data_IF_237288388773
#
_entry.id   IF_237288388773
#
_cell.length_a   1.000
_cell.length_b   1.000
_cell.length_c   1.000
_cell.angle_alpha   90.00
_cell.angle_beta   90.00
_cell.angle_gamma   90.00
#
_symmetry.space_group_name_H-M   'P 1'
#
loop_
_entity.id
_entity.type
_entity.pdbx_description
1 polymer ?
#
# COMPACT_ATOMS: atom_id res chain seq x y z
N UNK A 1 19.04 -5.94 4.64
CA UNK A 1 18.72 -7.25 3.55
C UNK A 1 18.49 -6.17 2.31
N UNK A 2 18.44 -6.91 1.02
CA UNK A 2 18.62 -6.60 -0.07
C UNK A 2 17.41 -6.46 -1.23
N UNK A 3 16.13 -6.12 0.31
CA UNK A 3 14.47 -6.20 -0.01
C UNK A 3 14.31 -5.52 -1.58
N UNK A 4 14.04 -6.17 -2.88
CA UNK A 4 13.50 -5.36 -3.91
C UNK A 4 11.88 -5.24 -4.10
N UNK A 5 10.98 -5.99 -3.29
CA UNK A 5 9.57 -6.13 -3.39
C UNK A 5 8.87 -6.16 -2.00
N UNK A 6 8.10 -5.37 -2.03
CA UNK A 6 7.04 -5.72 -0.71
C UNK A 6 5.75 -5.72 -1.04
N UNK A 7 5.14 -6.82 -0.24
CA UNK A 7 3.55 -7.01 -0.53
C UNK A 7 2.91 -6.68 0.67
N UNK A 8 2.06 -5.57 0.72
CA UNK A 8 1.48 -5.09 1.93
C UNK A 8 0.27 -5.77 2.10
N UNK A 9 -0.06 -6.51 3.63
CA UNK A 9 -1.21 -7.14 3.36
C UNK A 9 -2.15 -6.49 4.89
N UNK A 10 -3.62 -5.45 4.71
CA UNK A 10 -3.71 -4.80 5.50
C UNK A 10 -5.26 -5.16 5.82
N UNK A 11 -5.77 -5.29 6.73
CA UNK A 11 -7.27 -5.21 6.92
C UNK A 11 -8.24 -3.57 6.39
N UNK A 12 -8.79 -4.06 5.63
CA UNK A 12 -9.74 -2.79 5.51
C UNK A 12 -11.34 -2.81 5.66
N UNK A 13 -12.06 -1.78 6.15
CA UNK A 13 -13.51 -1.53 5.89
C UNK A 13 -13.76 -1.28 4.60
N UNK A 14 -14.59 -1.40 4.15
CA UNK A 14 -15.42 -1.57 2.69
C UNK A 14 -16.27 0.19 2.35
N UNK A 15 -15.94 0.57 1.40
CA UNK A 15 -17.41 1.80 1.10
C UNK A 15 -17.66 1.17 -0.33
N UNK A 16 -17.66 0.18 -0.53
CA UNK A 16 -18.85 -0.25 -1.92
C UNK A 16 -19.29 -1.52 -1.19
N UNK A 17 -20.85 -1.46 -1.97
CA UNK A 17 -22.02 -2.83 -1.39
C UNK A 17 -21.29 -4.23 -2.38
N UNK A 18 -20.74 -4.01 -3.24
CA UNK A 18 -19.96 -5.46 -3.70
C UNK A 18 -18.68 -5.57 -3.57
N UNK A 19 -18.45 -5.51 -2.27
CA UNK A 19 -17.05 -5.73 -1.89
C UNK A 19 -17.16 -5.64 -0.18
N UNK A 20 -17.93 -6.82 -0.31
CA UNK A 20 -18.11 -7.90 0.92
C UNK A 20 -17.04 -8.58 1.86
N UNK A 21 -17.33 -8.79 3.31
CA UNK A 21 -16.16 -9.04 4.20
C UNK A 21 -15.88 -10.30 3.19
N UNK A 22 -14.64 -10.48 3.80
CA UNK A 22 -13.87 -11.72 3.38
C UNK A 22 -13.26 -11.53 1.67
N UNK A 23 -13.19 -10.62 0.86
CA UNK A 23 -13.33 -10.49 -0.16
C UNK A 23 -12.19 -9.59 -0.12
N UNK A 24 -11.18 -9.67 -0.88
CA UNK A 24 -9.42 -9.45 -0.89
C UNK A 24 -9.83 -7.98 -2.18
N UNK A 25 -9.12 -6.57 -2.19
CA UNK A 25 -8.47 -5.91 -3.05
C UNK A 25 -7.48 -5.34 -3.17
N UNK A 26 -7.19 -5.84 -4.70
CA UNK A 26 -5.58 -5.22 -5.39
C UNK A 26 -5.39 -3.79 -5.44
N UNK A 27 -4.98 -3.05 -4.73
CA UNK A 27 -5.25 -1.93 -4.67
C UNK A 27 -4.62 -1.21 -5.34
N UNK A 28 -4.65 0.06 -6.33
CA UNK A 28 -3.47 0.42 -7.56
C UNK A 28 -3.44 1.87 -7.27
N UNK A 29 -4.56 2.41 -6.17
CA UNK A 29 -4.90 4.42 -6.34
C UNK A 29 -4.55 4.16 -4.58
N UNK A 30 -4.77 5.60 -4.17
CA UNK A 30 -4.41 6.08 -2.54
C UNK A 30 -4.58 6.96 -2.19
N UNK A 31 -5.95 7.74 -1.44
CA UNK A 31 -5.62 8.97 -0.94
C UNK A 31 -5.49 8.84 0.61
N UNK A 32 -4.48 9.34 0.87
CA UNK A 32 -3.72 10.23 1.55
C UNK A 32 -4.52 11.10 2.73
N UNK A 33 -5.15 10.66 3.44
CA UNK A 33 -6.15 11.68 4.69
C UNK A 33 -5.04 11.49 5.95
N UNK A 34 -4.26 11.23 5.72
CA UNK A 34 -3.34 10.96 7.59
C UNK A 34 -2.79 12.43 7.36
N UNK A 35 -2.18 12.76 8.96
CA UNK A 35 -1.53 14.51 9.24
C UNK A 35 -0.20 14.71 10.01
N UNK A 36 -0.07 13.18 10.69
CA UNK A 36 0.79 13.42 11.77
C UNK A 36 1.91 12.55 11.96
N UNK A 37 1.65 11.96 10.23
CA UNK A 37 2.74 11.13 10.00
C UNK A 37 4.22 11.79 9.51
N UNK A 38 5.48 11.38 9.49
CA UNK A 38 6.87 11.58 9.08
C UNK A 38 6.63 10.61 7.54
N UNK A 39 6.47 11.17 6.30
CA UNK A 39 6.42 11.09 5.00
C UNK A 39 7.41 10.58 4.09
N UNK A 40 8.53 11.07 4.58
CA UNK A 40 9.45 11.36 3.62
C UNK A 40 10.70 10.83 4.57
N UNK A 41 11.91 10.22 3.90
CA UNK A 41 13.33 10.27 4.25
C UNK A 41 14.09 11.49 4.18
N UNK A 42 13.70 12.80 3.07
CA UNK A 42 14.20 13.19 2.26
C UNK A 42 13.80 14.53 3.28
N UNK A 43 13.65 14.54 4.78
CA UNK A 43 13.64 15.48 5.71
C UNK A 43 14.93 16.56 6.17
N UNK A 44 16.16 16.52 5.48
CA UNK A 44 17.30 16.89 5.98
C UNK A 44 17.48 17.75 4.75
N UNK A 45 18.66 17.97 4.18
CA UNK A 45 18.80 19.31 2.88
C UNK A 45 18.64 18.35 1.51
N UNK A 46 18.35 17.02 1.37
CA UNK A 46 18.50 16.55 0.05
C UNK A 46 16.87 16.90 -0.08
N UNK A 47 16.20 16.80 -1.44
CA UNK A 47 15.18 17.20 -1.78
C UNK A 47 14.61 16.51 -2.50
N UNK A 48 14.03 15.28 -2.40
CA UNK A 48 13.46 14.45 -4.10
C UNK A 48 12.15 14.92 -3.95
N UNK A 49 11.29 14.25 -5.21
CA UNK A 49 10.18 14.47 -5.47
C UNK A 49 9.67 13.25 -6.51
N UNK A 50 9.35 12.06 -5.57
CA UNK A 50 9.08 10.91 -6.15
C UNK A 50 7.20 10.92 -7.08
N UNK A 51 7.61 10.36 -8.22
CA UNK A 51 6.04 10.42 -8.65
C UNK A 51 5.03 9.39 -8.11
N UNK A 52 3.91 9.48 -7.68
CA UNK A 52 3.20 8.17 -6.77
C UNK A 52 1.80 8.42 -7.81
N UNK A 53 1.43 9.00 -9.41
CA UNK A 53 1.14 8.86 -9.97
C UNK A 53 0.07 7.49 -10.42
N UNK A 54 1.23 6.29 -10.12
CA UNK A 54 1.09 5.09 -10.20
C UNK A 54 1.56 4.74 -8.87
N UNK A 55 1.07 4.40 -7.63
CA UNK A 55 1.99 4.15 -6.64
C UNK A 55 2.64 2.58 -6.40
N UNK A 56 1.82 1.83 -7.34
CA UNK A 56 2.06 0.19 -7.27
C UNK A 56 3.17 0.37 -8.19
N UNK A 57 3.64 -1.24 -8.00
CA UNK A 57 4.12 -2.24 -9.29
C UNK A 57 3.17 -3.18 -9.55
N UNK A 58 2.95 -2.76 -11.19
CA UNK A 58 2.00 -3.78 -11.79
C UNK A 58 2.48 -4.89 -12.37
N UNK A 59 3.30 -5.32 -12.04
CA UNK A 59 4.47 -6.93 -11.92
C UNK A 59 3.72 -7.93 -11.20
N UNK A 60 4.05 -7.25 -9.71
CA UNK A 60 4.06 -7.74 -8.42
C UNK A 60 2.10 -7.55 -8.27
N UNK A 61 1.43 -6.56 -8.57
CA UNK A 61 0.11 -6.73 -8.01
C UNK A 61 -0.54 -7.90 -9.22
N UNK A 62 0.13 -8.59 -10.41
CA UNK A 62 -0.45 -9.48 -11.22
C UNK A 62 0.00 -10.49 -10.83
N UNK A 63 1.28 -11.15 -10.27
CA UNK A 63 1.73 -11.96 -9.00
C UNK A 63 0.71 -12.57 -8.28
N UNK A 64 0.27 -11.04 -7.38
CA UNK A 64 -0.86 -11.42 -6.38
C UNK A 64 -1.83 -12.08 -6.66
N UNK A 65 -2.64 -11.37 -8.22
CA UNK A 65 -3.93 -12.04 -8.97
C UNK A 65 -4.01 -13.53 -9.35
N UNK A 66 -2.91 -14.05 -9.95
CA UNK A 66 -2.31 -15.27 -9.86
C UNK A 66 -2.52 -15.91 -8.79
N UNK A 67 -1.97 -15.46 -7.67
CA UNK A 67 -2.30 -16.24 -6.63
C UNK A 67 -3.43 -16.45 -6.34
N UNK A 68 -4.41 -15.37 -6.18
CA UNK A 68 -5.77 -15.81 -5.33
C UNK A 68 -6.43 -16.18 -6.52
N UNK A 69 -6.57 -16.13 -7.90
CA UNK A 69 -6.84 -16.97 -9.05
C UNK A 69 -7.10 -17.93 -8.44
N UNK A 70 -5.36 -18.09 -8.47
CA UNK A 70 -4.75 -20.15 -7.94
C UNK A 70 -5.96 -20.65 -6.81
N UNK A 71 -6.23 -19.84 -6.08
CA UNK A 71 -6.84 -20.18 -4.89
C UNK A 71 -8.16 -20.11 -4.49
N UNK A 72 -8.54 -19.36 -5.78
CA UNK A 72 -10.41 -19.63 -5.34
C UNK A 72 -10.35 -18.20 -4.78
N UNK A 73 -9.69 -17.10 -4.13
CA UNK A 73 -10.14 -16.63 -3.12
C UNK A 73 -10.91 -14.81 -3.91
N UNK A 74 -11.68 -14.75 -3.63
CA UNK A 74 -12.93 -13.67 -4.12
C UNK A 74 -12.08 -12.61 -4.19
N UNK A 75 -11.99 -11.60 -5.27
CA UNK A 75 -11.01 -10.22 -5.17
C UNK A 75 -11.61 -9.44 -5.84
N UNK A 76 -11.49 -8.52 -5.97
CA UNK A 76 -11.26 -7.14 -6.67
C UNK A 76 -9.86 -6.53 -7.29
N UNK A 77 -9.88 -6.15 -8.48
CA UNK A 77 -8.60 -5.73 -8.86
C UNK A 77 -8.79 -3.96 -9.39
N UNK A 78 -7.34 -3.30 -8.89
CA UNK A 78 -8.02 -1.92 -9.44
C UNK A 78 -8.65 -1.07 -8.26
N UNK A 79 -8.13 -1.12 -6.78
CA UNK A 79 -9.38 -0.44 -5.62
C UNK A 79 -8.37 0.96 -5.71
N UNK A 80 -9.32 1.82 -5.05
CA UNK A 80 -8.80 3.29 -4.34
C UNK A 80 -8.89 2.81 -2.93
N UNK A 81 -7.50 2.67 -2.21
CA UNK A 81 -7.82 3.00 -0.44
C UNK A 81 -7.27 4.23 0.22
N UNK A 82 -8.45 4.60 0.78
CA UNK A 82 -8.39 5.74 1.90
C UNK A 82 -7.55 5.41 3.51
N UNK A 83 -6.78 6.30 3.57
CA UNK A 83 -5.59 5.95 4.23
C UNK A 83 -6.31 7.07 5.47
N UNK A 84 -6.98 7.06 6.72
CA UNK A 84 -6.78 7.80 7.64
C UNK A 84 -6.35 7.98 8.90
N UNK A 85 -6.25 9.12 9.37
CA UNK A 85 -5.30 8.59 10.23
C UNK A 85 -5.73 7.69 11.59
N UNK A 86 -7.00 7.91 12.28
CA UNK A 86 -7.16 6.79 13.44
C UNK A 86 -7.04 7.53 14.50
N UNK A 87 -7.17 7.00 15.60
CA UNK A 87 -7.41 5.41 16.19
C UNK A 87 -8.58 5.39 16.04
N UNK A 88 -10.09 6.37 15.95
CA UNK A 88 -11.34 6.34 15.92
C UNK A 88 -11.29 5.75 14.46
N UNK A 89 -12.60 4.94 14.28
CA UNK A 89 -13.51 4.71 13.09
C UNK A 89 -14.25 5.86 12.39
N UNK A 90 -14.46 5.72 11.44
CA UNK A 90 -15.19 6.85 10.88
C UNK A 90 -16.11 7.50 11.74
N UNK A 91 -16.60 8.91 11.51
CA UNK A 91 -18.14 8.93 11.51
C UNK A 91 -18.46 8.51 10.19
N UNK A 92 -20.54 8.40 10.22
CA UNK A 92 -21.12 7.75 8.97
C UNK A 92 -21.02 8.77 7.72
N UNK A 93 -20.70 10.20 7.97
CA UNK A 93 -20.92 11.52 7.12
C UNK A 93 -19.11 11.31 6.47
N UNK A 94 -18.10 10.94 7.71
CA UNK A 94 -17.06 10.62 6.81
C UNK A 94 -16.76 9.49 5.70
N UNK A 95 -17.39 8.62 6.46
CA UNK A 95 -17.67 6.98 5.28
C UNK A 95 -18.15 7.66 3.45
N UNK A 96 -19.41 8.29 4.08
CA UNK A 96 -20.21 8.97 3.11
C UNK A 96 -19.20 9.58 2.76
N UNK A 97 -18.82 10.63 3.04
CA UNK A 97 -17.51 11.87 1.76
C UNK A 97 -16.92 10.70 1.28
N UNK A 98 -16.22 9.61 1.66
CA UNK A 98 -14.64 9.12 0.74
C UNK A 98 -15.64 8.28 -0.56
N UNK A 99 -16.95 7.71 0.23
CA UNK A 99 -17.85 7.04 -1.26
C UNK A 99 -17.60 8.15 -2.31
N UNK A 100 -18.60 9.00 -1.59
CA UNK A 100 -18.89 10.05 -3.18
C UNK A 100 -17.35 10.75 -3.51
N UNK A 101 -16.60 10.43 -3.19
CA UNK A 101 -14.78 10.18 -4.01
C UNK A 101 -14.33 9.22 -4.77
N UNK A 102 -15.30 8.31 -4.58
CA UNK A 102 -15.56 6.68 -5.70
C UNK A 102 -14.36 6.32 -4.74
N UNK A 103 -14.15 5.91 -3.41
CA UNK A 103 -13.08 5.30 -3.12
C UNK A 103 -13.66 3.71 -2.64
N UNK A 104 -12.96 2.71 -2.80
CA UNK A 104 -12.82 0.95 -2.64
C UNK A 104 -13.02 0.97 -1.10
N UNK A 105 -11.89 1.00 -0.75
CA UNK A 105 -11.43 0.88 1.08
C UNK A 105 -11.19 1.78 1.56
N UNK A 106 -11.10 1.36 2.81
CA UNK A 106 -10.63 2.65 4.21
C UNK A 106 -9.66 1.56 5.01
N UNK A 107 -8.72 2.15 5.10
CA UNK A 107 -7.71 1.48 6.57
C UNK A 107 -7.10 3.18 7.14
N UNK A 108 -5.61 2.64 7.74
CA UNK A 108 -5.49 3.13 8.43
C UNK A 108 -3.70 2.95 8.27
N UNK A 109 -2.90 2.43 7.36
CA UNK A 109 -1.71 1.60 7.60
C UNK A 109 -0.45 2.02 6.36
N UNK A 110 -1.16 2.03 5.20
CA UNK A 110 -0.62 1.91 3.64
C UNK A 110 -0.28 3.65 2.86
N UNK A 111 -0.70 4.22 3.93
CA UNK A 111 0.23 5.65 3.97
C UNK A 111 0.51 5.99 5.29
N UNK A 112 2.21 6.72 5.13
CA UNK A 112 2.55 6.99 4.14
C UNK A 112 3.69 5.19 3.54
N UNK A 113 3.49 4.73 4.30
CA UNK A 113 4.38 3.25 3.65
C UNK A 113 4.67 3.21 2.15
N UNK A 114 3.26 3.13 1.48
CA UNK A 114 3.60 3.26 -0.16
C UNK A 114 4.62 4.42 -0.90
N UNK A 115 4.50 5.40 -0.12
CA UNK A 115 5.23 6.83 -0.34
C UNK A 115 6.84 6.42 0.55
N UNK A 116 6.83 5.79 0.97
CA UNK A 116 8.53 5.57 1.77
C UNK A 116 8.73 4.13 1.06
N UNK A 117 8.21 3.44 0.72
CA UNK A 117 8.60 2.12 -0.32
C UNK A 117 9.13 3.18 -1.70
N UNK A 118 8.43 3.48 -2.66
CA UNK A 118 8.54 4.71 -3.29
C UNK A 118 10.01 5.35 -3.66
N UNK A 119 10.02 5.89 -2.17
CA UNK A 119 11.52 6.70 -2.07
C UNK A 119 12.86 5.81 -1.50
N UNK A 120 12.40 4.77 -1.03
CA UNK A 120 12.95 3.67 -0.93
C UNK A 120 13.56 2.52 -2.09
N UNK A 121 13.22 3.25 -3.56
CA UNK A 121 13.12 2.56 -4.73
C UNK A 121 12.58 0.59 -4.59
N UNK A 122 12.06 0.50 -3.79
CA UNK A 122 11.03 -0.71 -3.62
C UNK A 122 10.18 -0.86 -4.11
N UNK A 123 9.53 -2.06 -5.12
CA UNK A 123 8.34 -2.18 -5.54
C UNK A 123 7.45 -2.55 -4.69
N UNK A 124 6.03 -2.25 -4.76
CA UNK A 124 5.21 -2.11 -3.48
C UNK A 124 3.67 -2.76 -4.65
N UNK A 125 3.03 -3.25 -3.56
CA UNK A 125 1.23 -3.46 -3.80
C UNK A 125 1.08 -3.84 -2.66
N UNK A 126 -0.45 -3.39 -2.37
CA UNK A 126 -1.30 -3.67 -1.17
C UNK A 126 -2.21 -4.45 -1.62
N UNK A 127 -2.56 -5.47 -0.91
CA UNK A 127 -3.67 -6.87 -0.78
C UNK A 127 -4.60 -6.22 0.50
N UNK A 128 -5.78 -5.28 -0.24
CA UNK A 128 -6.17 -5.16 1.26
C UNK A 128 -7.72 -5.95 1.64
N UNK A 129 -7.95 -6.92 2.95
CA UNK A 129 -8.64 -7.67 3.12
C UNK A 129 -10.30 -7.12 3.83
N UNK A 130 -11.07 -7.37 2.92
CA UNK A 130 -11.89 -6.54 3.87
C UNK A 130 -12.62 -7.12 5.11
N UNK A 131 -13.05 -6.81 6.04
CA UNK A 131 -13.46 -6.66 7.25
C UNK A 131 -14.77 -6.85 7.19
N UNK A 132 -15.63 -5.53 7.35
CA UNK A 132 -16.21 -4.58 7.19
C UNK A 132 -16.80 -3.93 6.63
N UNK A 133 -17.92 -3.08 6.59
CA UNK A 133 -18.33 -2.63 5.57
C UNK A 133 -18.44 -0.35 5.89
N UNK A 134 -16.99 -0.26 6.83
CA UNK A 134 -17.19 0.76 7.68
C UNK A 134 -18.68 1.31 8.46
N UNK A 135 -18.75 1.98 8.56
CA UNK A 135 -20.25 2.74 9.23
C UNK A 135 -21.25 2.77 8.61
N UNK A 136 -21.16 2.83 7.36
CA UNK A 136 -21.95 3.64 6.67
C UNK A 136 -23.31 2.42 5.77
N UNK A 137 -22.91 0.91 6.01
CA UNK A 137 -23.98 -0.14 5.91
C UNK A 137 -24.85 0.16 6.79
N UNK A 138 -26.27 -0.31 6.24
CA UNK A 138 -27.47 -0.08 7.33
C UNK A 138 -27.76 -1.29 8.58
N UNK A 139 -26.52 -2.08 8.28
CA UNK A 139 -26.27 -3.54 9.52
C UNK A 139 -25.24 -3.29 10.16
N UNK A 140 -24.67 -2.26 9.82
CA UNK A 140 -23.29 -1.97 10.72
C UNK A 140 -23.39 -1.82 12.35
N UNK A 141 -24.21 -1.58 12.82
CA UNK A 141 -24.91 -1.72 13.72
C UNK A 141 -25.17 -3.31 14.83
N UNK A 142 -25.21 -4.15 13.25
CA UNK A 142 -25.46 -5.30 14.01
C UNK A 142 -24.66 -6.69 13.85
N UNK A 143 -23.48 -5.66 13.11
CA UNK A 143 -22.15 -6.61 13.27
C UNK A 143 -21.50 -6.44 14.70
N UNK A 144 -21.46 -7.88 14.95
CA UNK A 144 -20.63 -8.32 16.66
C UNK A 144 -19.47 -8.37 15.73
N UNK A 145 -18.67 -7.80 17.76
CA UNK A 145 -16.95 -7.67 16.94
C UNK A 145 -16.62 -9.35 16.76
N UNK A 146 -17.03 -10.20 17.35
CA UNK A 146 -16.78 -11.89 17.33
C UNK A 146 -16.64 -12.15 15.67
N UNK A 147 -17.80 -11.53 14.73
CA UNK A 147 -18.30 -11.84 13.42
C UNK A 147 -16.64 -10.87 12.73
N UNK A 148 -16.26 -9.57 12.81
CA UNK A 148 -15.09 -8.93 12.19
C UNK A 148 -13.49 -9.76 12.85
N UNK A 149 -13.67 -10.42 13.83
CA UNK A 149 -12.71 -11.09 14.21
C UNK A 149 -12.83 -12.03 13.64
N UNK A 150 -13.59 -12.96 13.49
CA UNK A 150 -13.89 -14.35 12.69
C UNK A 150 -13.44 -13.69 11.11
N UNK A 151 -13.36 -12.94 10.39
CA UNK A 151 -13.24 -12.25 9.15
C UNK A 151 -11.57 -12.21 9.58
N UNK A 152 -11.50 -11.43 10.36
CA UNK A 152 -10.26 -11.10 10.30
C UNK A 152 -8.83 -12.33 10.36
N UNK A 153 -9.64 -13.09 11.27
CA UNK A 153 -8.58 -14.89 11.21
C UNK A 153 -8.72 -15.38 9.62
N UNK A 154 -9.86 -15.58 9.55
CA UNK A 154 -9.86 -16.11 7.77
C UNK A 154 -9.26 -15.15 6.80
N UNK A 155 -9.48 -14.10 7.10
CA UNK A 155 -8.34 -13.47 6.37
C UNK A 155 -7.08 -13.67 5.90
N UNK A 156 -6.60 -13.91 7.77
CA UNK A 156 -5.33 -13.97 7.37
C UNK A 156 -4.59 -15.38 7.14
N UNK A 157 -5.80 -16.29 7.19
CA UNK A 157 -5.36 -17.48 6.58
C UNK A 157 -5.35 -17.55 5.14
N UNK A 158 -5.85 -16.76 4.34
CA UNK A 158 -5.86 -16.95 2.80
C UNK A 158 -5.06 -16.23 2.81
N UNK A 159 -4.69 -15.23 3.15
CA UNK A 159 -3.34 -13.87 3.02
C UNK A 159 -2.22 -14.62 3.52
N UNK A 160 -2.00 -15.68 4.18
CA UNK A 160 -0.70 -16.47 4.45
C UNK A 160 -0.89 -17.79 3.12
N UNK A 161 -1.64 -18.21 3.00
CA UNK A 161 -1.81 -18.97 1.68
C UNK A 161 -1.52 -18.18 0.05
N UNK A 162 -2.07 -16.96 0.23
CA UNK A 162 -1.46 -16.36 -0.98
C UNK A 162 -0.22 -15.87 -1.11
N UNK A 163 0.54 -15.58 0.05
CA UNK A 163 1.89 -15.31 0.23
C UNK A 163 2.43 -16.11 -0.44
N UNK A 164 2.50 -17.86 0.66
CA UNK A 164 3.01 -18.96 -0.04
C UNK A 164 3.10 -19.21 -1.62
N UNK A 165 2.07 -19.03 -2.46
CA UNK A 165 1.57 -19.25 -3.75
C UNK A 165 2.41 -17.93 -4.21
N UNK A 166 2.46 -16.93 -4.19
CA UNK A 166 3.08 -15.70 -5.03
C UNK A 166 4.63 -15.94 -4.46
N UNK A 167 4.88 -16.59 -3.27
CA UNK A 167 6.58 -17.08 -3.39
C UNK A 167 7.16 -18.17 -4.38
N UNK A 168 5.82 -19.08 -4.82
CA UNK A 168 6.13 -19.86 -5.70
C UNK A 168 5.89 -19.33 -7.19
N UNK A 169 5.64 -18.05 -7.65
CA UNK A 169 5.22 -18.26 -8.73
C UNK A 169 6.13 -16.72 -9.21
N UNK A 170 6.56 -15.93 -8.26
CA UNK A 170 7.41 -14.99 -8.22
C UNK A 170 8.02 -15.08 -9.24
N UNK A 171 9.28 -15.81 -9.38
CA UNK A 171 10.08 -16.09 -10.88
C UNK A 171 9.46 -15.62 -11.88
N UNK A 172 8.57 -16.43 -12.22
CA UNK A 172 7.64 -16.04 -13.54
C UNK A 172 7.19 -13.92 -13.32
N UNK A 173 7.31 -13.15 -12.89
CA UNK A 173 7.00 -11.75 -12.97
C UNK A 173 8.55 -10.99 -13.15
N UNK A 174 8.41 -10.49 -13.98
CA UNK A 174 9.80 -9.47 -14.41
C UNK A 174 9.78 -8.49 -13.57
N UNK A 175 10.67 -7.85 -12.97
CA UNK A 175 10.93 -6.49 -12.57
C UNK A 175 11.77 -5.59 -13.58
N UNK A 176 11.62 -6.08 -14.94
CA UNK A 176 12.54 -5.92 -16.03
C UNK A 176 11.60 -4.40 -16.33
N UNK A 177 12.32 -3.20 -16.09
CA UNK A 177 11.53 -1.87 -17.18
C UNK A 177 10.79 -1.60 -15.80
N UNK A 178 10.36 -1.98 -14.64
CA UNK A 178 9.79 -1.07 -13.63
C UNK A 178 10.05 0.19 -13.00
N UNK A 179 9.37 1.92 -13.34
CA UNK A 179 9.63 3.28 -12.78
C UNK A 179 10.35 2.99 -11.39
N UNK A 180 10.02 2.52 -10.22
CA UNK A 180 10.36 2.25 -9.34
C UNK A 180 12.18 1.71 -8.95
N UNK A 181 12.68 0.78 -9.73
CA UNK A 181 13.80 0.74 -9.53
C UNK A 181 15.03 1.84 -9.52
N UNK A 182 14.54 3.09 -10.19
CA UNK A 182 15.80 3.63 -10.57
C UNK A 182 14.89 5.49 -10.29
N UNK A 183 13.93 5.55 -9.75
CA UNK A 183 12.80 6.83 -9.79
C UNK A 183 13.72 7.85 -9.36
N UNK A 184 14.65 7.67 -8.34
CA UNK A 184 15.38 8.98 -7.45
C UNK A 184 16.45 9.73 -8.24
N UNK A 185 16.57 8.89 -9.62
CA UNK A 185 17.63 9.62 -10.44
C UNK A 185 16.82 10.69 -11.16
N UNK A 186 15.66 10.94 -11.27
CA UNK A 186 14.46 12.02 -11.82
C UNK A 186 14.43 12.57 -10.79
N UNK A 187 14.22 11.99 -9.29
CA UNK A 187 13.06 13.12 -8.61
C UNK A 187 13.99 13.58 -7.52
N UNK A 188 15.53 13.41 -7.57
CA UNK A 188 16.46 13.89 -6.30
C UNK A 188 17.00 15.40 -7.15
N UNK A 189 17.02 16.65 -6.46
CA UNK A 189 16.75 18.00 -7.39
C UNK A 189 17.54 18.38 -6.42
N UNK A 190 18.59 18.21 -5.33
CA UNK A 190 19.13 19.12 -4.62
C UNK A 190 20.70 18.66 -5.14
N UNK A 191 21.46 20.13 -5.47
CA UNK A 191 23.07 19.99 -6.32
C UNK A 191 23.77 19.00 -5.30
N UNK A 192 24.39 18.07 -5.98
CA UNK A 192 25.68 17.46 -4.81
C UNK A 192 26.32 18.15 -3.92
N UNK A 193 27.01 19.79 -4.49
CA UNK A 193 27.51 20.01 -3.13
C UNK A 193 26.82 20.56 -2.08
N UNK A 194 25.41 20.94 -1.95
CA UNK A 194 24.92 20.76 -1.08
C UNK A 194 24.71 19.67 0.16
N UNK A 195 24.78 18.73 -0.79
CA UNK A 195 24.75 17.24 0.19
C UNK A 195 25.63 16.89 0.98
N UNK A 196 25.11 17.25 2.71
CA UNK A 196 26.56 16.82 3.66
C UNK A 196 26.71 15.13 3.98
N UNK A 197 27.94 14.71 4.55
CA UNK A 197 28.47 13.61 4.82
C UNK A 197 27.78 13.12 4.82
N UNK A 198 27.12 13.41 6.44
CA UNK A 198 26.13 13.00 7.16
C UNK A 198 24.96 12.83 6.73
N UNK A 199 24.22 13.47 5.84
CA UNK A 199 22.91 13.02 5.41
C UNK A 199 22.96 12.30 3.85
N UNK A 200 24.48 11.83 3.71
CA UNK A 200 25.03 10.68 2.25
C UNK A 200 24.77 9.49 3.32
N UNK A 201 25.68 10.03 4.66
CA UNK A 201 25.40 8.77 5.23
C UNK A 201 23.78 7.88 6.09
N UNK A 202 23.28 8.99 6.06
CA UNK A 202 21.94 8.54 6.83
C UNK A 202 20.96 7.72 6.13
N UNK A 203 21.25 8.45 4.36
CA UNK A 203 20.31 7.72 3.41
C UNK A 203 21.08 6.53 2.63
N UNK A 204 22.09 5.87 3.35
CA UNK A 204 22.79 5.35 2.18
C UNK A 204 22.06 3.86 2.02
N UNK A 205 21.24 3.56 3.93
CA UNK A 205 20.42 2.04 2.56
C UNK A 205 19.22 2.69 1.99
N UNK A 206 18.72 3.77 1.88
CA UNK A 206 17.65 4.36 1.23
C UNK A 206 18.13 4.70 -0.36
N UNK A 207 18.57 5.73 -0.35
CA UNK A 207 18.90 5.97 -1.43
C UNK A 207 20.59 5.82 -2.26
N UNK A 208 21.06 4.71 -1.45
CA UNK A 208 22.89 4.64 -1.92
C UNK A 208 22.98 5.09 -3.37
N UNK A 209 22.38 4.16 -4.25
CA UNK A 209 22.20 3.83 -5.54
C UNK A 209 22.63 5.27 -6.07
N UNK A 210 21.53 6.12 -5.87
CA UNK A 210 21.69 7.57 -6.36
C UNK A 210 22.24 8.52 -6.15
N UNK A 211 22.40 8.57 -4.69
CA UNK A 211 23.62 9.53 -4.40
C UNK A 211 25.26 9.16 -4.35
N UNK A 212 25.09 7.91 -4.01
CA UNK A 212 26.46 7.87 -4.41
C UNK A 212 27.03 7.65 -5.74
N UNK A 213 26.41 8.24 -7.26
CA UNK A 213 27.37 8.48 -8.96
C UNK A 213 28.03 9.18 -8.41
N UNK A 214 29.45 8.73 -8.77
CA UNK A 214 30.49 9.19 -9.46
C UNK A 214 29.94 10.36 -10.66
#
# INVERSE_FOLDING_TARGET
MGVTDIISVSAAGSLKENLEPGKFVIIDQFIDRTFSRIKTFFDDEIVAHVSMAKPICPSLANCCETALKKLKIRYQKNGTYVAMEGPQFSTLSESNLYRSWGADVIGMTNMPEAKLAREAEIRYCTIAMVTDFDCWHPNHDEVEVNMVIQTLMKNAANAQDMIKEVIKTFKDFSAAGDPTSNCLDAAIITDPKFRTKKTIKKLKYIAGRALNKK
#
